data_IF_836599322875
#
_entry.id   IF_836599322875
#
_cell.length_a   1.000
_cell.length_b   1.000
_cell.length_c   1.000
_cell.angle_alpha   90.00
_cell.angle_beta   90.00
_cell.angle_gamma   90.00
#
_symmetry.space_group_name_H-M   'P 1'
#
loop_
_entity.id
_entity.type
_entity.pdbx_description
1 polymer ?
#
# COMPACT_ATOMS: atom_id res chain seq x y z
N UNK A 1 -21.06 5.12 1.58
CA UNK A 1 -19.54 5.49 2.60
C UNK A 1 -19.15 6.90 1.65
N UNK A 2 -18.51 7.87 2.37
CA UNK A 2 -17.81 8.93 1.55
C UNK A 2 -16.30 8.53 0.84
N UNK A 3 -16.74 8.82 -0.54
CA UNK A 3 -15.69 9.00 -0.87
C UNK A 3 -14.20 9.53 -0.58
N UNK A 4 -14.49 10.67 -0.52
CA UNK A 4 -13.24 11.72 0.43
C UNK A 4 -12.47 10.84 1.23
N UNK A 5 -13.48 10.71 2.38
CA UNK A 5 -12.73 10.02 3.26
C UNK A 5 -12.36 8.60 3.25
N UNK A 6 -12.60 8.22 2.45
CA UNK A 6 -11.86 6.96 1.42
C UNK A 6 -10.80 7.22 0.92
N UNK A 7 -10.67 7.88 0.12
CA UNK A 7 -9.31 8.38 -0.51
C UNK A 7 -8.27 9.17 0.75
N UNK A 8 -9.03 9.92 1.74
CA UNK A 8 -8.02 10.26 2.88
C UNK A 8 -7.35 9.24 3.64
N UNK A 9 -8.31 8.38 3.62
CA UNK A 9 -8.00 7.01 5.10
C UNK A 9 -6.69 6.42 3.88
N UNK A 10 -6.88 6.14 2.44
CA UNK A 10 -5.81 5.75 1.65
C UNK A 10 -4.59 6.40 1.40
N UNK A 11 -4.90 7.62 1.44
CA UNK A 11 -3.45 8.59 1.78
C UNK A 11 -2.81 8.02 2.79
N UNK A 12 -3.72 8.45 4.28
CA UNK A 12 -3.23 7.98 5.47
C UNK A 12 -2.32 6.81 5.87
N UNK A 13 -2.81 5.86 4.98
CA UNK A 13 -2.11 4.32 5.08
C UNK A 13 -0.52 4.30 3.96
N UNK A 14 -0.78 5.20 3.29
CA UNK A 14 0.31 5.05 2.23
C UNK A 14 1.41 5.73 2.66
N UNK A 15 1.08 6.90 3.72
CA UNK A 15 2.02 7.92 4.39
C UNK A 15 2.90 6.91 5.50
N UNK A 16 1.64 6.29 6.34
CA UNK A 16 2.37 5.46 7.34
C UNK A 16 3.67 4.14 6.90
N UNK A 17 3.23 3.32 5.90
CA UNK A 17 3.22 2.54 4.63
C UNK A 17 5.16 2.96 4.44
N UNK A 18 5.15 4.00 4.39
CA UNK A 18 6.19 4.80 2.99
C UNK A 18 7.01 5.85 4.29
N UNK A 19 6.43 5.65 5.59
CA UNK A 19 7.50 6.74 6.59
C UNK A 19 8.10 5.45 7.58
N UNK A 20 7.42 3.72 7.48
CA UNK A 20 8.32 2.35 8.32
C UNK A 20 8.93 2.00 6.79
N UNK A 21 8.95 2.48 5.91
CA UNK A 21 9.76 1.36 4.77
C UNK A 21 10.68 2.23 4.60
N UNK A 22 10.95 3.68 4.54
CA UNK A 22 12.10 4.47 4.90
C UNK A 22 12.79 4.36 6.24
N UNK A 23 12.21 4.13 7.15
CA UNK A 23 12.73 4.24 8.21
C UNK A 23 13.94 2.87 8.27
N UNK A 24 12.98 1.68 7.61
CA UNK A 24 13.69 0.09 8.11
C UNK A 24 14.53 0.22 6.62
N UNK A 25 14.63 0.93 5.98
CA UNK A 25 15.75 1.05 4.54
C UNK A 25 15.09 -0.14 3.39
N UNK A 26 13.97 -0.62 3.47
CA UNK A 26 13.68 -1.17 2.26
C UNK A 26 12.88 -1.02 1.14
N UNK A 27 13.37 -2.19 0.30
CA UNK A 27 12.77 -1.25 -1.08
C UNK A 27 11.00 -2.30 -1.02
N UNK A 28 10.14 -1.96 -1.48
CA UNK A 28 9.06 -2.14 -2.05
C UNK A 28 9.08 -2.64 -3.68
N UNK A 29 8.23 -3.67 -3.92
CA UNK A 29 7.73 -4.48 -4.92
C UNK A 29 7.36 -3.97 -6.11
N UNK A 30 6.18 -2.77 -5.34
CA UNK A 30 5.61 -1.61 -5.99
C UNK A 30 6.11 -0.43 -5.44
N UNK A 31 6.26 0.77 -6.52
CA UNK A 31 6.26 2.39 -6.18
C UNK A 31 5.03 2.65 -5.92
N UNK A 32 4.98 3.27 -5.06
CA UNK A 32 3.59 4.91 -4.83
C UNK A 32 4.51 5.65 -5.30
N UNK A 33 3.94 6.67 -6.13
CA UNK A 33 4.01 8.19 -6.30
C UNK A 33 2.99 8.75 -6.47
N UNK A 34 2.96 10.40 -6.69
CA UNK A 34 1.93 11.24 -6.21
C UNK A 34 1.78 11.65 -8.36
N UNK A 35 0.90 12.24 -8.25
CA UNK A 35 0.20 12.42 -10.13
C UNK A 35 -0.57 13.61 -10.08
N UNK A 36 -0.30 15.11 -10.20
CA UNK A 36 -1.87 15.70 -9.66
C UNK A 36 -2.70 16.20 -8.56
N UNK A 37 -1.85 15.71 -7.36
CA UNK A 37 -2.36 15.61 -6.08
C UNK A 37 -2.93 14.45 -5.97
N UNK A 38 -3.32 12.93 -6.57
CA UNK A 38 -3.38 11.72 -6.04
C UNK A 38 -2.43 10.73 -6.53
N UNK A 39 -2.69 10.01 -5.30
CA UNK A 39 -1.32 8.45 -5.44
C UNK A 39 -1.78 7.79 -6.48
N UNK A 40 -0.97 6.78 -6.84
CA UNK A 40 -0.87 6.25 -8.36
C UNK A 40 0.33 4.99 -7.61
N UNK A 41 0.19 3.59 -7.89
CA UNK A 41 0.90 2.63 -7.76
C UNK A 41 1.78 1.83 -8.93
N UNK A 42 2.60 1.60 -8.99
CA UNK A 42 3.22 0.55 -10.54
C UNK A 42 3.89 -0.33 -9.84
N UNK A 43 4.18 -1.12 -10.68
CA UNK A 43 5.64 -2.28 -10.22
C UNK A 43 6.74 -1.50 -10.82
N UNK A 44 7.27 -1.84 -9.78
CA UNK A 44 9.13 -1.55 -9.78
C UNK A 44 10.20 -1.86 -10.87
N UNK A 45 9.47 -2.87 -11.29
CA UNK A 45 10.72 -3.76 -12.30
C UNK A 45 10.19 -3.70 -13.59
N UNK A 46 9.22 -3.46 -14.00
CA UNK A 46 8.78 -3.75 -14.89
C UNK A 46 8.54 -2.11 -16.03
N UNK A 47 9.38 -1.80 -16.75
CA UNK A 47 9.34 -0.88 -17.89
C UNK A 47 8.05 -0.71 -18.42
N UNK A 48 7.82 0.12 -18.38
CA UNK A 48 6.16 0.82 -19.18
C UNK A 48 4.65 -0.19 -18.48
N UNK A 49 5.41 -0.57 -16.91
CA UNK A 49 4.18 -0.85 -16.08
C UNK A 49 3.04 0.40 -16.04
N UNK A 50 1.57 -0.64 -16.14
CA UNK A 50 0.50 0.12 -15.79
C UNK A 50 0.47 1.29 -14.69
N UNK A 51 0.29 2.48 -14.64
CA UNK A 51 -0.10 2.84 -13.38
C UNK A 51 -1.93 2.80 -12.80
N UNK A 52 -2.03 2.42 -11.83
CA UNK A 52 -2.65 2.23 -11.24
C UNK A 52 -3.60 3.16 -10.12
N UNK A 53 -4.99 3.46 -9.93
CA UNK A 53 -4.74 4.94 -9.35
C UNK A 53 -4.95 4.29 -7.69
N UNK A 54 -4.74 4.99 -6.77
CA UNK A 54 -5.09 4.86 -5.36
C UNK A 54 -5.98 5.62 -4.72
N UNK A 55 -7.04 5.81 -5.33
CA UNK A 55 -8.17 6.87 -5.35
C UNK A 55 -9.56 6.38 -6.00
N UNK A 56 -10.45 6.67 -5.04
CA UNK A 56 -11.39 6.49 -5.69
C UNK A 56 -12.65 7.24 -6.30
N UNK A 57 -13.17 7.14 -7.67
CA UNK A 57 -13.78 8.61 -8.32
C UNK A 57 -14.74 7.36 -8.66
N UNK A 58 -16.20 7.84 -9.61
CA UNK A 58 -17.12 7.51 -10.08
C UNK A 58 -16.63 6.06 -11.29
N UNK A 59 -15.63 6.22 -11.95
CA UNK A 59 -15.59 5.48 -13.01
C UNK A 59 -14.51 4.57 -12.60
N UNK A 60 -13.79 4.58 -11.76
CA UNK A 60 -12.39 4.23 -11.80
C UNK A 60 -12.24 2.70 -10.53
N UNK A 61 -13.90 2.24 -10.22
CA UNK A 61 -13.72 0.91 -9.05
C UNK A 61 -13.11 0.14 -9.51
N UNK A 62 -12.82 -0.48 -10.85
CA UNK A 62 -11.91 -2.12 -10.75
C UNK A 62 -10.61 -1.73 -10.87
N UNK A 63 -10.04 -0.39 -11.51
CA UNK A 63 -8.52 0.20 -10.86
C UNK A 63 -8.29 0.73 -9.48
N UNK A 64 -8.97 1.09 -8.80
CA UNK A 64 -8.97 1.88 -7.18
C UNK A 64 -8.85 0.35 -6.34
N UNK A 65 -9.41 -0.83 -7.13
CA UNK A 65 -9.36 -2.50 -6.34
C UNK A 65 -8.09 -2.91 -6.47
N UNK A 66 -7.61 -3.15 -8.02
CA UNK A 66 -6.54 -3.42 -8.32
C UNK A 66 -5.29 -2.92 -7.87
N UNK A 67 -5.43 -1.42 -7.60
CA UNK A 67 -4.54 -0.16 -7.13
C UNK A 67 -4.33 -0.87 -4.94
N UNK A 68 -5.27 -0.66 -4.62
CA UNK A 68 -5.52 -1.18 -3.04
C UNK A 68 -5.13 -3.15 -3.03
N UNK A 69 -4.72 -3.95 -4.17
CA UNK A 69 -4.62 -5.33 -4.35
C UNK A 69 -3.01 -4.92 -3.58
N UNK A 70 -2.29 -4.33 -4.78
CA UNK A 70 -0.82 -3.79 -4.82
C UNK A 70 -0.20 -3.05 -3.94
N UNK A 71 -1.06 -2.68 -3.29
CA UNK A 71 -1.00 -1.61 -2.06
C UNK A 71 -0.99 -2.96 -0.78
N UNK A 72 -1.96 -3.22 -0.65
CA UNK A 72 -2.14 -4.83 0.32
C UNK A 72 -0.71 -5.85 0.04
N UNK A 73 -0.42 -5.82 -0.78
CA UNK A 73 0.96 -6.63 -1.54
C UNK A 73 2.26 -6.05 -0.63
N UNK A 74 2.00 -4.68 -0.95
CA UNK A 74 3.73 -4.05 -0.17
C UNK A 74 3.15 -4.07 1.00
N UNK A 75 2.41 -3.99 1.82
CA UNK A 75 2.14 -4.31 2.88
C UNK A 75 2.31 -5.61 3.75
N UNK A 76 2.00 -6.64 3.40
CA UNK A 76 2.15 -7.79 3.49
C UNK A 76 3.60 -8.40 3.05
N UNK A 77 4.21 -7.92 2.32
CA UNK A 77 5.91 -7.78 1.96
C UNK A 77 6.67 -6.75 3.26
N UNK A 78 6.06 -5.73 3.63
CA UNK A 78 6.89 -5.04 4.37
C UNK A 78 6.75 -6.28 6.32
N UNK A 79 5.72 -7.04 6.49
CA UNK A 79 5.39 -7.46 7.75
C UNK A 79 6.37 -8.79 7.02
N UNK A 80 6.26 -9.21 6.30
CA UNK A 80 7.39 -10.53 5.98
C UNK A 80 8.70 -10.26 5.75
N UNK A 81 9.19 -8.95 5.46
CA UNK A 81 10.41 -8.43 5.76
C UNK A 81 10.35 -8.49 7.37
N UNK A 82 9.77 -7.87 8.23
CA UNK A 82 9.79 -8.02 9.37
C UNK A 82 9.85 -8.86 10.27
N UNK A 83 9.77 -10.70 9.41
CA UNK A 83 9.53 -11.47 10.38
C UNK A 83 8.31 -12.27 10.89
N UNK A 84 7.04 -11.49 10.10
CA UNK A 84 5.58 -11.35 10.22
C UNK A 84 4.85 -12.02 9.03
N UNK A 85 4.53 -13.35 8.95
CA UNK A 85 3.47 -14.30 8.16
C UNK A 85 2.21 -13.65 8.06
N UNK A 86 1.97 -12.85 6.85
CA UNK A 86 0.53 -12.88 6.56
C UNK A 86 -0.41 -13.92 5.91
N UNK A 87 -1.06 -14.40 5.93
CA UNK A 87 -1.97 -15.80 5.32
C UNK A 87 -2.58 -15.11 4.08
N UNK A 88 -2.84 -14.92 2.70
CA UNK A 88 -3.33 -14.86 1.58
C UNK A 88 -4.48 -14.35 2.03
N UNK A 89 -5.36 -14.71 2.94
CA UNK A 89 -7.28 -14.80 3.01
C UNK A 89 -6.82 -13.15 3.87
N UNK A 90 -5.85 -12.87 4.72
CA UNK A 90 -6.10 -11.60 5.35
C UNK A 90 -5.00 -10.70 4.69
N UNK A 91 -4.61 -10.98 3.68
CA UNK A 91 -4.22 -9.80 2.76
C UNK A 91 -4.63 -8.62 2.81
N UNK A 92 -5.97 -8.65 2.71
CA UNK A 92 -7.08 -7.45 2.29
C UNK A 92 -7.00 -6.64 3.70
N UNK A 93 -6.85 -7.13 4.73
CA UNK A 93 -6.97 -6.13 6.53
C UNK A 93 -5.61 -5.30 6.15
N UNK A 94 -5.98 -4.25 5.36
CA UNK A 94 -4.83 -3.14 5.66
C UNK A 94 -4.24 -2.77 6.91
N UNK A 95 -5.47 -2.17 7.66
CA UNK A 95 -4.53 -1.27 8.67
C UNK A 95 -4.07 -2.48 9.73
N UNK A 96 -4.74 -3.56 10.07
CA UNK A 96 -4.30 -4.24 11.15
C UNK A 96 -3.50 -5.12 10.65
N UNK A 97 -2.68 -5.28 9.21
CA UNK A 97 -1.25 -5.79 8.72
C UNK A 97 -0.46 -4.59 9.07
N UNK A 98 -0.82 -3.49 8.55
CA UNK A 98 0.20 -2.09 8.97
C UNK A 98 0.28 -2.05 10.62
N UNK A 99 -0.55 -1.62 11.14
CA UNK A 99 0.06 -2.15 12.94
C UNK A 99 0.53 -3.18 12.89
N UNK A 100 0.32 -4.41 12.69
CA UNK A 100 1.21 -5.56 12.97
C UNK A 100 2.99 -5.36 12.46
N UNK A 101 3.01 -4.73 11.32
CA UNK A 101 4.20 -4.12 11.01
C UNK A 101 4.95 -3.25 11.97
N UNK A 102 3.83 -2.46 12.68
CA UNK A 102 4.41 -1.56 13.82
C UNK A 102 5.10 -2.05 14.97
N UNK A 103 4.14 -3.34 15.37
CA UNK A 103 4.50 -3.97 16.23
C UNK A 103 5.61 -4.80 16.11
N UNK A 104 6.25 -5.25 15.19
CA UNK A 104 7.36 -6.15 14.44
C UNK A 104 8.34 -6.26 15.39
N UNK A 105 8.69 -7.21 16.14
CA UNK A 105 10.09 -6.85 17.08
C UNK A 105 11.35 -6.42 16.54
N UNK A 106 11.34 -6.62 14.89
CA UNK A 106 12.70 -6.37 14.43
C UNK A 106 12.83 -4.57 14.03
N UNK A 107 11.30 -4.22 14.48
CA UNK A 107 11.18 -2.79 14.17
C UNK A 107 12.09 -1.59 14.32
N UNK A 108 13.11 -2.07 14.93
CA UNK A 108 14.54 -0.78 16.03
C UNK A 108 14.39 -1.66 17.52
#
# INVERSE_FOLDING_TARGET
YDRDAINTTIENVIHMMTLVTCYLGIKLPYDTFTRQSRYYIQAATTAGSKRTPLFLSENNLMLFAAGLGYLNYNIAYLCHSQGIHIPLENVANTLENLLACCEAPNLG
#
